data_IF_432629939397
#
_entry.id   IF_432629939397
#
_cell.length_a   1.000
_cell.length_b   1.000
_cell.length_c   1.000
_cell.angle_alpha   90.00
_cell.angle_beta   90.00
_cell.angle_gamma   90.00
#
_symmetry.space_group_name_H-M   'P 1'
#
loop_
_entity.id
_entity.type
_entity.pdbx_description
1 polymer ?
#
# COMPACT_ATOMS: atom_id res chain seq x y z
N UNK A 1 38.65 -2.39 71.69
CA UNK A 1 38.68 -3.35 70.67
C UNK A 1 39.16 -3.49 69.34
N UNK A 2 39.79 -3.54 68.71
CA UNK A 2 40.60 -3.62 68.01
C UNK A 2 40.08 -4.81 66.97
N UNK A 3 39.42 -4.27 65.97
CA UNK A 3 39.01 -4.87 64.92
C UNK A 3 40.05 -5.37 63.92
N UNK A 4 39.86 -6.77 63.84
CA UNK A 4 40.84 -7.23 63.07
C UNK A 4 40.87 -7.21 61.91
N UNK A 5 41.85 -6.33 61.09
CA UNK A 5 41.66 -6.76 59.27
C UNK A 5 43.06 -7.29 59.14
N UNK A 6 42.38 -8.42 58.39
CA UNK A 6 43.62 -9.37 57.92
C UNK A 6 43.59 -9.19 56.48
N UNK A 7 44.60 -8.93 55.93
CA UNK A 7 45.08 -8.08 54.85
C UNK A 7 45.05 -9.36 53.92
N UNK A 8 45.33 -10.70 54.39
CA UNK A 8 45.38 -12.00 53.80
C UNK A 8 43.78 -12.85 53.07
N UNK A 9 42.97 -12.39 53.30
CA UNK A 9 41.45 -12.82 53.09
C UNK A 9 40.62 -11.28 52.71
N UNK A 10 40.73 -11.54 51.22
CA UNK A 10 39.92 -11.08 49.96
C UNK A 10 38.58 -11.28 50.41
N UNK A 11 37.75 -10.79 50.45
CA UNK A 11 36.40 -11.38 49.72
C UNK A 11 36.19 -11.88 48.39
N UNK A 12 35.52 -13.13 48.82
CA UNK A 12 35.51 -14.07 47.71
C UNK A 12 34.94 -13.36 46.49
N UNK A 13 36.10 -13.52 45.30
CA UNK A 13 36.00 -12.97 44.26
C UNK A 13 34.80 -13.59 43.28
N UNK A 14 33.45 -13.88 43.58
CA UNK A 14 32.26 -14.96 43.09
C UNK A 14 31.14 -14.44 42.41
N UNK A 15 30.86 -12.90 42.69
CA UNK A 15 29.06 -12.33 42.24
C UNK A 15 29.49 -11.86 40.90
N UNK A 16 30.31 -11.53 39.61
CA UNK A 16 30.07 -10.95 38.84
C UNK A 16 29.86 -11.33 37.40
N UNK A 17 28.53 -12.53 37.55
CA UNK A 17 28.14 -13.46 36.25
C UNK A 17 26.47 -13.14 36.74
N UNK A 18 25.55 -12.17 36.21
CA UNK A 18 24.56 -11.62 36.15
C UNK A 18 24.21 -13.17 35.44
N UNK A 19 22.68 -13.60 35.98
CA UNK A 19 21.99 -14.19 35.63
C UNK A 19 21.51 -14.29 34.54
N UNK A 20 21.48 -15.09 33.13
CA UNK A 20 21.40 -15.34 32.08
C UNK A 20 19.81 -14.92 31.79
N UNK A 21 19.95 -14.13 30.94
CA UNK A 21 18.78 -13.64 30.16
C UNK A 21 17.09 -14.80 29.94
N UNK A 22 16.08 -14.88 29.90
CA UNK A 22 15.30 -15.38 29.47
C UNK A 22 15.29 -15.91 27.98
N UNK A 23 16.18 -15.12 26.85
CA UNK A 23 16.39 -15.03 25.49
C UNK A 23 18.22 -16.16 25.45
N UNK A 24 19.01 -15.67 26.19
CA UNK A 24 19.97 -16.67 26.30
C UNK A 24 20.11 -17.59 27.17
N UNK A 25 19.30 -18.32 28.15
CA UNK A 25 18.68 -19.72 28.73
C UNK A 25 17.78 -20.19 27.20
N UNK A 26 16.81 -19.80 26.86
CA UNK A 26 16.00 -20.36 25.85
C UNK A 26 17.42 -20.82 24.29
N UNK A 27 18.25 -20.01 24.16
CA UNK A 27 19.01 -20.17 23.12
C UNK A 27 19.78 -20.78 22.79
N UNK A 28 20.08 -21.15 24.24
CA UNK A 28 21.09 -22.32 24.49
C UNK A 28 20.93 -23.59 24.59
N UNK A 29 19.11 -23.79 24.68
CA UNK A 29 18.69 -24.92 24.99
C UNK A 29 18.59 -25.06 23.35
N UNK A 30 18.18 -24.52 22.74
CA UNK A 30 17.83 -24.70 21.45
C UNK A 30 19.45 -25.09 20.60
N UNK A 31 20.05 -24.43 20.69
CA UNK A 31 21.29 -24.59 20.18
C UNK A 31 21.88 -25.88 20.47
N UNK A 32 21.90 -26.38 21.85
CA UNK A 32 22.00 -27.74 22.02
C UNK A 32 21.46 -28.70 21.36
N UNK A 33 19.89 -28.93 21.65
CA UNK A 33 19.07 -29.73 20.97
C UNK A 33 19.07 -29.92 19.56
N UNK A 34 19.53 -28.65 19.25
CA UNK A 34 19.99 -28.79 17.27
C UNK A 34 20.98 -29.53 17.28
N UNK A 35 22.34 -29.14 18.00
CA UNK A 35 22.93 -29.80 17.84
C UNK A 35 22.99 -31.48 18.33
N UNK A 36 22.44 -32.11 18.95
CA UNK A 36 21.67 -33.22 19.08
C UNK A 36 21.05 -33.95 17.62
N UNK A 37 20.35 -32.86 17.04
CA UNK A 37 19.42 -33.12 15.53
C UNK A 37 20.49 -33.61 14.71
N UNK A 38 21.50 -33.02 14.49
CA UNK A 38 22.35 -33.55 13.33
C UNK A 38 22.68 -34.98 13.37
N UNK A 39 23.00 -35.35 14.74
CA UNK A 39 23.69 -36.44 14.88
C UNK A 39 22.25 -37.68 14.47
N UNK A 40 20.93 -37.49 14.26
CA UNK A 40 20.11 -38.25 13.16
C UNK A 40 19.68 -37.70 12.37
N UNK A 41 19.92 -36.46 11.97
CA UNK A 41 19.38 -35.97 10.65
C UNK A 41 20.21 -35.89 9.65
N UNK A 42 21.03 -36.92 9.16
CA UNK A 42 22.23 -37.58 8.15
C UNK A 42 21.64 -37.88 6.72
N UNK A 43 20.34 -38.18 6.78
CA UNK A 43 19.30 -38.17 5.31
C UNK A 43 19.40 -39.78 5.15
N UNK A 44 19.64 -40.63 5.87
CA UNK A 44 19.75 -42.00 6.42
C UNK A 44 18.05 -42.44 6.35
N UNK A 45 17.75 -43.42 5.89
CA UNK A 45 16.33 -43.84 6.23
C UNK A 45 16.28 -45.05 8.15
N UNK A 46 15.00 -44.54 8.51
CA UNK A 46 14.91 -45.05 10.52
C UNK A 46 15.19 -46.60 10.21
N UNK A 47 16.57 -46.64 10.50
CA UNK A 47 16.34 -48.75 10.49
C UNK A 47 15.73 -49.02 11.79
N UNK A 48 15.22 -48.40 12.49
CA UNK A 48 14.26 -49.72 13.67
C UNK A 48 13.49 -48.26 14.77
N UNK A 49 12.73 -49.04 15.22
CA UNK A 49 11.21 -48.29 16.13
C UNK A 49 12.23 -47.34 17.17
N UNK A 50 13.60 -47.93 18.13
CA UNK A 50 14.25 -47.02 19.03
C UNK A 50 14.78 -45.77 18.42
N UNK A 51 14.78 -46.01 17.24
CA UNK A 51 15.69 -44.85 16.39
C UNK A 51 14.20 -43.35 16.15
N UNK A 52 13.10 -44.12 15.95
CA UNK A 52 12.25 -43.40 15.47
C UNK A 52 11.95 -42.85 16.87
N UNK A 53 11.32 -43.53 17.61
CA UNK A 53 11.27 -42.95 19.17
C UNK A 53 11.95 -41.88 19.92
N UNK A 54 13.53 -41.86 19.71
CA UNK A 54 14.33 -40.84 19.89
C UNK A 54 14.22 -39.57 19.15
N UNK A 55 14.14 -39.85 17.92
CA UNK A 55 13.40 -38.78 16.76
C UNK A 55 12.71 -38.03 17.13
N UNK A 56 11.71 -38.58 17.53
CA UNK A 56 9.62 -38.17 17.85
C UNK A 56 10.26 -37.36 19.43
N UNK A 57 10.85 -37.64 20.48
CA UNK A 57 11.58 -37.30 20.97
C UNK A 57 12.10 -36.09 21.66
N UNK A 58 12.95 -35.73 20.29
CA UNK A 58 14.03 -34.51 20.02
C UNK A 58 13.40 -33.88 19.76
N UNK A 59 12.24 -34.02 18.23
CA UNK A 59 11.24 -32.98 17.92
C UNK A 59 10.21 -32.71 19.10
N UNK A 60 9.88 -33.25 19.84
CA UNK A 60 9.11 -32.64 20.81
C UNK A 60 9.48 -31.67 21.93
N UNK A 61 10.66 -32.08 21.86
CA UNK A 61 12.12 -31.22 22.74
C UNK A 61 12.31 -30.22 22.00
N UNK A 62 11.94 -29.75 20.62
CA UNK A 62 12.64 -28.93 20.32
C UNK A 62 11.19 -28.24 19.75
N UNK A 63 9.80 -28.38 19.45
CA UNK A 63 9.20 -27.95 19.86
C UNK A 63 8.16 -26.93 21.33
N UNK A 64 8.75 -27.59 22.44
CA UNK A 64 8.81 -27.00 23.25
C UNK A 64 9.53 -26.08 23.71
N UNK A 65 11.09 -26.56 23.11
CA UNK A 65 11.57 -25.14 23.26
C UNK A 65 11.49 -24.25 22.39
N UNK A 66 10.96 -24.48 21.18
CA UNK A 66 10.64 -23.22 20.76
C UNK A 66 8.93 -22.36 21.32
N UNK A 67 8.45 -22.50 21.59
CA UNK A 67 7.26 -22.57 21.98
C UNK A 67 7.70 -21.57 23.71
N UNK A 68 8.50 -21.65 24.32
CA UNK A 68 9.15 -20.91 25.54
C UNK A 68 9.96 -19.55 24.92
N UNK A 69 10.77 -19.94 23.64
CA UNK A 69 11.21 -18.76 22.79
C UNK A 69 10.44 -18.00 22.20
N UNK A 70 8.68 -18.23 21.93
CA UNK A 70 7.85 -16.99 21.43
C UNK A 70 7.36 -16.52 22.66
N UNK A 71 7.34 -17.36 23.83
CA UNK A 71 6.81 -16.93 25.18
C UNK A 71 7.50 -15.43 25.91
N UNK A 72 8.94 -16.20 25.61
CA UNK A 72 9.85 -14.80 26.34
C UNK A 72 9.63 -13.79 25.44
N UNK A 73 9.66 -13.99 24.26
CA UNK A 73 9.74 -12.79 23.07
C UNK A 73 9.03 -11.54 22.89
N UNK A 74 7.24 -13.01 23.49
CA UNK A 74 6.05 -11.92 23.81
C UNK A 74 6.27 -10.77 24.92
N UNK A 75 6.85 -11.61 25.95
CA UNK A 75 6.79 -11.49 27.75
C UNK A 75 7.60 -9.80 26.95
N UNK A 76 9.16 -10.00 26.73
CA UNK A 76 9.55 -8.65 26.22
C UNK A 76 9.35 -7.57 25.51
N UNK A 77 8.54 -7.84 24.26
CA UNK A 77 7.98 -6.92 23.72
C UNK A 77 6.73 -6.40 24.44
N UNK A 78 6.45 -6.93 25.12
CA UNK A 78 5.11 -6.75 25.84
C UNK A 78 5.01 -4.82 26.21
N UNK A 79 5.59 -4.77 26.84
CA UNK A 79 5.92 -3.33 27.57
C UNK A 79 6.19 -2.22 26.55
N UNK A 80 6.63 -2.61 25.19
CA UNK A 80 6.97 -1.67 24.26
C UNK A 80 5.41 -1.85 23.47
N UNK A 81 5.14 -2.85 22.70
CA UNK A 81 3.73 -3.12 22.72
C UNK A 81 2.41 -2.41 22.94
N UNK A 82 2.50 -2.28 24.50
CA UNK A 82 1.33 -1.76 25.34
C UNK A 82 1.85 0.10 25.16
N UNK A 83 2.99 0.07 25.25
CA UNK A 83 4.03 1.54 25.19
C UNK A 83 3.47 2.41 23.66
N UNK A 84 3.78 1.87 22.60
CA UNK A 84 3.38 2.17 20.90
C UNK A 84 1.85 2.01 21.56
N UNK A 85 0.82 1.12 21.48
CA UNK A 85 -0.35 1.20 21.53
C UNK A 85 -1.02 2.68 22.19
N UNK A 86 -1.18 3.07 23.73
CA UNK A 86 -0.86 4.11 24.27
C UNK A 86 -0.63 5.20 23.40
N UNK A 87 0.34 5.32 22.48
CA UNK A 87 0.95 6.54 21.84
C UNK A 87 -0.05 6.73 20.65
N UNK A 88 -0.34 5.57 19.74
CA UNK A 88 -1.06 5.30 18.94
C UNK A 88 -2.25 5.74 19.36
N UNK A 89 -3.09 5.44 20.32
CA UNK A 89 -4.60 5.06 20.76
C UNK A 89 -5.26 6.90 21.03
N UNK A 90 -3.89 7.78 21.54
CA UNK A 90 -3.53 9.28 21.49
C UNK A 90 -4.08 10.18 20.23
N UNK A 91 -2.71 9.61 19.56
CA UNK A 91 -2.38 10.20 18.41
C UNK A 91 -4.07 9.83 17.39
N UNK A 92 -4.52 8.73 17.42
CA UNK A 92 -5.63 8.45 16.71
C UNK A 92 -6.99 9.02 16.75
N UNK A 93 -6.92 9.87 17.84
CA UNK A 93 -8.04 10.99 18.48
C UNK A 93 -7.83 12.09 17.45
N UNK A 94 -6.70 12.42 17.41
CA UNK A 94 -6.64 13.65 17.12
C UNK A 94 -6.12 12.98 15.10
N UNK A 95 -5.54 12.20 14.72
CA UNK A 95 -5.22 12.22 13.44
C UNK A 95 -5.36 10.73 12.49
N UNK A 96 -5.97 10.24 13.51
CA UNK A 96 -6.26 8.50 12.74
C UNK A 96 -7.45 8.54 11.58
N UNK A 97 -7.28 8.24 11.06
CA UNK A 97 -7.69 7.61 9.48
C UNK A 97 -8.15 6.34 9.26
N UNK A 98 -8.81 5.21 10.33
CA UNK A 98 -9.32 4.22 10.03
C UNK A 98 -11.13 3.92 9.59
N UNK A 99 -11.32 3.21 9.65
CA UNK A 99 -12.67 2.69 9.81
C UNK A 99 -13.50 2.51 11.08
N UNK A 100 -12.51 2.70 11.83
CA UNK A 100 -13.32 2.51 13.05
C UNK A 100 -13.02 3.88 14.02
N UNK A 101 -11.78 4.99 13.94
CA UNK A 101 -11.03 6.12 14.43
C UNK A 101 -11.52 7.08 13.20
N UNK A 102 -12.15 8.27 12.87
CA UNK A 102 -11.65 9.54 12.49
C UNK A 102 -11.13 10.22 13.21
N UNK A 103 -10.06 10.76 13.76
CA UNK A 103 -9.09 11.79 14.36
C UNK A 103 -9.74 13.28 14.19
N UNK A 104 -9.61 14.01 14.80
CA UNK A 104 -10.42 15.73 15.00
C UNK A 104 -9.69 16.28 13.04
N UNK A 105 -8.20 16.05 13.23
CA UNK A 105 -8.04 16.84 11.68
C UNK A 105 -8.85 15.91 10.47
N UNK A 106 -9.08 14.68 10.28
CA UNK A 106 -9.48 14.29 9.51
C UNK A 106 -10.75 14.40 9.41
N UNK A 107 -11.52 14.46 10.24
CA UNK A 107 -13.32 15.12 10.23
C UNK A 107 -13.08 16.33 10.06
N UNK A 108 -12.54 17.62 10.67
CA UNK A 108 -12.40 18.63 10.43
C UNK A 108 -12.14 19.17 8.63
N UNK A 109 -11.14 18.62 8.20
CA UNK A 109 -10.47 18.82 6.71
C UNK A 109 -12.25 17.86 5.88
N UNK A 110 -12.36 17.11 6.12
CA UNK A 110 -13.88 16.65 5.54
C UNK A 110 -14.48 17.01 5.57
N UNK A 111 -14.80 17.03 6.23
CA UNK A 111 -16.33 18.63 6.29
C UNK A 111 -15.97 20.03 6.08
N UNK A 112 -14.83 20.57 5.71
CA UNK A 112 -14.47 21.37 5.15
C UNK A 112 -13.97 21.31 3.51
N UNK A 113 -13.77 20.32 3.42
CA UNK A 113 -13.89 19.77 1.68
C UNK A 113 -15.46 19.71 1.32
N UNK A 114 -16.33 19.36 1.90
CA UNK A 114 -17.48 19.13 1.61
C UNK A 114 -18.13 20.32 1.27
N UNK A 115 -18.22 21.38 1.78
CA UNK A 115 -18.42 22.51 1.78
C UNK A 115 -17.71 23.31 0.86
N UNK A 116 -16.55 23.38 0.87
CA UNK A 116 -15.13 24.16 -0.46
C UNK A 116 -15.65 23.19 -1.75
N UNK A 117 -15.94 22.25 -1.74
CA UNK A 117 -16.36 21.42 -3.12
C UNK A 117 -17.24 22.25 -4.29
N UNK A 118 -18.50 22.34 -3.92
CA UNK A 118 -19.72 22.90 -4.11
C UNK A 118 -18.92 24.53 -5.12
N UNK A 119 -18.47 24.65 -3.63
CA UNK A 119 -17.89 26.39 -4.43
C UNK A 119 -16.81 26.38 -5.48
N UNK A 120 -16.12 25.57 -5.22
CA UNK A 120 -14.59 25.15 -6.22
C UNK A 120 -15.40 24.83 -7.38
N UNK A 121 -16.15 23.64 -7.52
CA UNK A 121 -16.83 23.43 -8.81
C UNK A 121 -17.99 24.93 -9.62
N UNK A 122 -17.97 25.84 -8.47
CA UNK A 122 -18.98 26.70 -9.14
C UNK A 122 -18.20 27.84 -9.91
N UNK A 123 -16.75 27.98 -9.32
CA UNK A 123 -15.63 28.90 -9.58
C UNK A 123 -15.15 28.04 -10.80
N UNK A 124 -15.12 26.71 -11.26
CA UNK A 124 -14.59 26.55 -12.24
C UNK A 124 -15.13 26.16 -13.28
N UNK A 125 -16.88 26.21 -13.35
CA UNK A 125 -17.95 26.52 -14.04
C UNK A 125 -17.66 27.44 -14.66
N UNK A 126 -17.54 28.48 -13.62
CA UNK A 126 -17.31 30.33 -14.25
C UNK A 126 -16.10 30.64 -15.21
N UNK A 127 -14.79 29.34 -14.80
CA UNK A 127 -13.49 29.43 -15.44
C UNK A 127 -13.84 29.60 -16.86
N UNK A 128 -14.39 27.75 -16.95
CA UNK A 128 -15.26 27.77 -18.27
C UNK A 128 -15.57 28.17 -19.33
N UNK A 129 -16.82 28.58 -18.39
CA UNK A 129 -17.70 29.79 -19.25
C UNK A 129 -16.85 30.92 -19.53
N UNK A 130 -16.23 31.48 -19.05
CA UNK A 130 -15.06 32.93 -19.54
C UNK A 130 -13.97 32.11 -20.59
N UNK A 131 -13.75 30.98 -20.24
CA UNK A 131 -12.71 30.06 -21.30
C UNK A 131 -13.24 30.01 -22.67
N UNK A 132 -14.49 29.53 -22.29
CA UNK A 132 -15.28 29.13 -23.91
C UNK A 132 -15.35 30.46 -24.30
N UNK A 133 -15.85 31.39 -23.74
CA UNK A 133 -16.37 32.87 -24.40
C UNK A 133 -14.72 33.51 -24.87
N UNK A 134 -13.64 33.49 -24.31
CA UNK A 134 -12.67 33.79 -24.73
C UNK A 134 -12.00 33.12 -26.04
N UNK A 135 -12.23 31.54 -26.21
CA UNK A 135 -12.18 30.95 -27.43
C UNK A 135 -13.02 31.38 -28.48
N UNK A 136 -14.40 31.23 -28.19
CA UNK A 136 -15.26 32.19 -29.59
C UNK A 136 -15.32 32.82 -29.83
N UNK A 137 -14.60 34.45 -28.83
CA UNK A 137 -13.67 35.59 -29.43
C UNK A 137 -12.42 35.29 -30.07
N UNK A 138 -11.70 34.68 -29.85
CA UNK A 138 -10.21 34.41 -30.27
C UNK A 138 -10.64 33.90 -31.41
N UNK A 139 -11.93 32.55 -32.16
CA UNK A 139 -11.81 32.22 -32.98
C UNK A 139 -12.77 33.19 -34.20
N UNK A 140 -13.28 34.00 -33.48
CA UNK A 140 -14.17 35.23 -34.44
C UNK A 140 -12.82 36.27 -34.92
N UNK A 141 -12.20 36.40 -34.14
CA UNK A 141 -11.25 37.90 -34.35
C UNK A 141 -10.44 37.05 -35.48
N UNK A 142 -10.01 35.63 -34.94
CA UNK A 142 -9.04 34.97 -35.88
C UNK A 142 -9.56 35.23 -37.66
N UNK A 143 -10.66 34.65 -37.69
CA UNK A 143 -11.72 34.50 -38.96
C UNK A 143 -11.56 35.88 -39.84
N UNK A 144 -11.96 36.89 -39.02
CA UNK A 144 -11.95 38.25 -39.44
C UNK A 144 -10.77 38.65 -40.08
N UNK A 145 -9.62 38.81 -39.55
CA UNK A 145 -8.02 38.99 -39.54
C UNK A 145 -7.69 38.15 -40.49
N UNK A 146 -8.04 36.51 -40.92
CA UNK A 146 -7.45 35.74 -42.21
C UNK A 146 -8.23 36.51 -43.14
N UNK A 147 -9.69 36.55 -43.48
CA UNK A 147 -10.54 37.03 -44.00
C UNK A 147 -9.89 38.63 -45.00
N UNK A 148 -9.73 39.81 -44.22
CA UNK A 148 -8.68 40.98 -44.38
C UNK A 148 -7.53 40.58 -44.64
N UNK A 149 -6.64 39.65 -44.67
CA UNK A 149 -5.05 39.04 -44.80
C UNK A 149 -5.72 38.54 -46.40
N UNK A 150 -6.61 38.05 -46.91
CA UNK A 150 -7.07 37.51 -48.35
C UNK A 150 -7.44 38.70 -48.83
N UNK A 151 -8.06 39.52 -48.16
CA UNK A 151 -8.64 40.88 -49.56
C UNK A 151 -8.45 42.10 -49.43
N UNK A 152 -7.11 41.89 -48.55
CA UNK A 152 -5.87 42.76 -49.18
C UNK A 152 -4.88 42.56 -49.81
N UNK A 153 -5.04 41.90 -51.08
CA UNK A 153 -3.87 41.30 -51.48
C UNK A 153 -3.65 42.57 -53.30
N UNK A 154 -3.04 43.46 -53.15
CA UNK A 154 -1.85 44.30 -53.90
C UNK A 154 -2.86 45.58 -53.39
N UNK A 155 -3.33 46.18 -52.16
CA UNK A 155 -3.27 47.05 -51.71
C UNK A 155 -2.86 47.48 -50.19
N UNK A 156 -1.79 48.38 -50.18
CA UNK A 156 -0.66 48.41 -49.11
C UNK A 156 -1.15 48.87 -48.18
N UNK A 157 -2.84 50.32 -47.98
CA UNK A 157 -3.30 50.71 -47.12
C UNK A 157 -4.38 49.46 -46.30
N UNK A 158 -4.55 48.58 -47.52
CA UNK A 158 -5.49 47.50 -46.55
C UNK A 158 -4.71 46.16 -46.00
N UNK A 159 -3.47 46.49 -46.10
CA UNK A 159 -2.58 45.70 -45.50
C UNK A 159 -2.11 45.25 -44.34
N UNK A 160 -1.97 46.56 -43.99
CA UNK A 160 -1.42 47.48 -42.76
C UNK A 160 -2.83 47.02 -41.86
N UNK A 161 -4.02 47.26 -42.50
CA UNK A 161 -5.03 47.22 -41.27
C UNK A 161 -5.24 45.62 -40.94
N UNK A 162 -4.46 45.01 -41.81
CA UNK A 162 -5.09 43.33 -42.06
C UNK A 162 -3.83 42.91 -41.28
N UNK A 163 -2.80 43.27 -41.08
CA UNK A 163 -1.70 42.81 -39.89
C UNK A 163 -1.83 43.70 -38.76
N UNK A 164 -2.98 44.66 -38.47
CA UNK A 164 -3.32 45.04 -37.01
C UNK A 164 -4.17 44.06 -36.67
N UNK A 165 -5.16 43.80 -37.61
CA UNK A 165 -6.16 42.95 -36.85
C UNK A 165 -5.46 41.35 -36.56
N UNK A 166 -4.20 40.92 -37.57
CA UNK A 166 -3.65 39.64 -37.41
C UNK A 166 -2.89 39.79 -35.85
N UNK A 167 -2.56 41.08 -35.34
CA UNK A 167 -2.02 41.36 -33.90
C UNK A 167 -3.04 41.37 -33.06
N UNK A 168 -4.12 41.64 -33.69
CA UNK A 168 -5.42 41.41 -32.61
C UNK A 168 -5.55 39.90 -32.18
N UNK A 169 -5.51 39.20 -33.20
CA UNK A 169 -5.89 37.75 -33.16
C UNK A 169 -4.98 37.12 -32.29
N UNK A 170 -3.78 37.26 -32.51
CA UNK A 170 -2.54 36.71 -31.48
C UNK A 170 -2.61 37.38 -30.20
N UNK A 171 -3.54 38.83 -29.94
CA UNK A 171 -3.66 38.93 -28.27
C UNK A 171 -4.52 38.22 -27.80
N UNK A 172 -5.78 38.30 -28.80
CA UNK A 172 -7.20 37.40 -28.35
C UNK A 172 -6.94 36.05 -28.04
N UNK A 173 -5.76 35.13 -29.15
CA UNK A 173 -5.21 33.71 -28.72
C UNK A 173 -4.94 33.58 -27.53
N UNK A 174 -3.73 34.68 -27.18
CA UNK A 174 -2.84 34.22 -25.90
C UNK A 174 -4.01 34.54 -24.42
N UNK A 175 -5.08 35.92 -24.82
CA UNK A 175 -5.99 35.41 -23.67
C UNK A 175 -6.88 34.23 -23.72
N UNK A 176 -7.16 34.01 -24.60
CA UNK A 176 -7.82 32.67 -24.62
C UNK A 176 -7.07 31.20 -23.62
N UNK A 177 -5.27 31.17 -24.11
CA UNK A 177 -5.27 29.96 -23.97
C UNK A 177 -4.51 30.32 -22.27
N UNK A 178 -4.65 31.60 -22.08
CA UNK A 178 -4.12 31.90 -20.19
C UNK A 178 -5.86 31.44 -19.47
N UNK A 179 -7.18 31.97 -20.46
CA UNK A 179 -8.30 31.23 -19.76
C UNK A 179 -8.63 29.91 -19.43
N UNK A 180 -8.06 29.41 -20.56
CA UNK A 180 -8.02 27.64 -20.42
C UNK A 180 -7.18 27.10 -19.55
N UNK A 181 -6.03 27.76 -19.04
CA UNK A 181 -4.94 27.38 -18.14
C UNK A 181 -5.66 27.66 -16.99
N UNK A 182 -6.61 28.91 -16.80
CA UNK A 182 -6.75 29.25 -15.08
C UNK A 182 -8.11 28.28 -14.71
N UNK A 183 -8.71 27.82 -15.96
CA UNK A 183 -10.21 26.51 -15.61
C UNK A 183 -9.64 25.33 -15.36
N UNK A 184 -8.53 25.44 -15.44
CA UNK A 184 -7.82 23.61 -15.80
C UNK A 184 -6.82 23.64 -14.57
N UNK A 185 -6.13 24.78 -14.24
CA UNK A 185 -5.00 24.72 -13.05
C UNK A 185 -5.52 25.31 -12.05
N UNK A 186 -4.72 24.93 -10.46
CA UNK A 186 -4.71 25.70 -9.77
C UNK A 186 -6.42 25.57 -8.07
N UNK A 187 -7.27 24.74 -9.27
CA UNK A 187 -8.30 24.83 -9.04
C UNK A 187 -8.97 24.06 -7.44
N UNK A 188 -7.78 23.28 -6.67
CA UNK A 188 -8.24 22.38 -5.57
C UNK A 188 -9.27 21.58 -5.50
N UNK A 189 -9.48 20.97 -6.60
CA UNK A 189 -10.34 19.97 -6.71
C UNK A 189 -9.55 18.37 -7.28
N UNK A 190 -9.64 17.00 -7.36
CA UNK A 190 -9.32 16.11 -8.18
C UNK A 190 -9.93 15.17 -8.42
N UNK A 191 -9.48 14.99 -9.87
CA UNK A 191 -9.82 14.47 -10.59
C UNK A 191 -9.88 12.71 -10.19
N UNK A 192 -10.73 12.14 -10.23
CA UNK A 192 -11.16 10.67 -10.00
C UNK A 192 -11.66 10.48 -11.05
N UNK A 193 -10.94 8.85 -11.62
CA UNK A 193 -11.85 7.80 -12.44
C UNK A 193 -12.40 6.78 -12.13
N UNK A 194 -13.66 6.97 -12.43
CA UNK A 194 -14.48 5.75 -11.80
C UNK A 194 -15.05 5.07 -13.12
N UNK A 195 -14.51 3.25 -12.68
CA UNK A 195 -15.30 2.44 -13.87
C UNK A 195 -16.15 1.50 -13.09
N UNK A 196 -17.30 1.38 -13.36
CA UNK A 196 -18.74 0.44 -13.25
C UNK A 196 -18.96 -0.68 -14.10
N UNK A 197 -19.09 -2.01 -13.81
CA UNK A 197 -19.27 -2.95 -14.49
C UNK A 197 -20.51 -3.02 -14.96
N UNK A 198 -20.91 -2.41 -16.62
CA UNK A 198 -22.29 -2.17 -16.96
C UNK A 198 -22.42 -3.37 -17.87
N UNK A 199 -21.72 -4.32 -18.62
CA UNK A 199 -21.93 -5.26 -19.19
C UNK A 199 -21.08 -6.50 -19.23
N UNK A 200 -21.23 -7.20 -18.17
CA UNK A 200 -20.25 -8.66 -17.69
C UNK A 200 -19.68 -9.22 -18.88
N UNK A 201 -20.64 -9.45 -19.65
CA UNK A 201 -20.39 -10.60 -20.69
C UNK A 201 -19.06 -9.74 -21.72
N UNK A 202 -19.15 -8.47 -21.76
CA UNK A 202 -17.93 -7.65 -22.38
C UNK A 202 -16.81 -6.99 -21.83
N UNK A 203 -17.28 -7.43 -20.17
CA UNK A 203 -16.18 -7.29 -19.83
C UNK A 203 -15.07 -8.24 -19.68
N UNK A 204 -15.74 -9.25 -18.98
CA UNK A 204 -14.96 -10.66 -19.35
C UNK A 204 -14.15 -11.13 -20.54
N UNK A 205 -15.01 -10.90 -21.50
CA UNK A 205 -14.20 -10.97 -23.12
C UNK A 205 -12.38 -10.11 -22.88
N UNK A 206 -12.79 -8.49 -22.25
CA UNK A 206 -11.79 -7.72 -22.47
C UNK A 206 -11.12 -8.16 -21.48
N UNK A 207 -11.25 -8.52 -20.30
CA UNK A 207 -10.61 -8.92 -18.98
C UNK A 207 -9.59 -9.85 -19.42
N UNK A 208 -10.09 -10.84 -19.95
CA UNK A 208 -9.84 -12.23 -20.58
C UNK A 208 -8.42 -11.86 -21.53
N UNK A 209 -8.63 -11.19 -22.78
CA UNK A 209 -8.03 -10.59 -23.86
C UNK A 209 -6.97 -10.04 -22.97
N UNK A 210 -7.06 -8.92 -21.79
CA UNK A 210 -5.64 -7.98 -21.48
C UNK A 210 -5.06 -8.84 -20.68
N UNK A 211 -5.40 -9.66 -20.03
CA UNK A 211 -4.48 -10.41 -19.19
C UNK A 211 -4.75 -11.52 -18.66
N UNK A 212 -4.77 -12.71 -19.42
CA UNK A 212 -5.38 -14.13 -19.24
C UNK A 212 -5.19 -14.53 -18.41
N UNK A 213 -3.33 -14.69 -17.83
CA UNK A 213 -2.66 -15.72 -16.87
C UNK A 213 -3.93 -15.32 -14.90
N UNK A 214 -3.29 -13.70 -15.22
CA UNK A 214 -4.30 -13.55 -13.93
C UNK A 214 -6.18 -14.11 -14.03
N UNK A 215 -6.70 -13.78 -14.66
CA UNK A 215 -8.36 -14.58 -15.26
C UNK A 215 -8.04 -16.32 -14.97
N UNK A 216 -7.00 -16.27 -15.60
CA UNK A 216 -6.92 -18.39 -15.02
C UNK A 216 -6.68 -18.57 -13.62
N UNK A 217 -5.92 -17.64 -13.07
CA UNK A 217 -5.66 -17.90 -11.98
C UNK A 217 -6.51 -18.07 -10.36
N UNK A 218 -7.43 -17.05 -10.73
CA UNK A 218 -8.56 -16.66 -10.01
C UNK A 218 -9.70 -18.01 -10.57
N UNK A 219 -10.06 -18.14 -11.73
CA UNK A 219 -10.72 -19.46 -11.84
C UNK A 219 -10.39 -20.74 -11.42
N UNK A 220 -8.53 -21.14 -11.07
CA UNK A 220 -7.91 -22.22 -10.86
C UNK A 220 -8.47 -21.79 -9.37
N UNK A 221 -8.40 -20.52 -8.51
CA UNK A 221 -8.46 -20.80 -6.89
C UNK A 221 -9.96 -20.90 -6.52
N UNK A 222 -10.63 -20.38 -7.34
CA UNK A 222 -12.28 -20.51 -6.88
C UNK A 222 -12.62 -22.36 -7.13
N UNK A 223 -11.90 -22.79 -8.31
CA UNK A 223 -12.27 -24.43 -8.01
C UNK A 223 -11.53 -25.38 -7.26
N UNK A 224 -10.18 -24.84 -6.51
CA UNK A 224 -9.68 -25.42 -5.51
C UNK A 224 -10.27 -25.10 -4.08
N UNK A 225 -10.95 -23.81 -3.90
CA UNK A 225 -11.68 -23.98 -2.92
C UNK A 225 -13.54 -24.66 -2.62
N UNK A 226 -13.97 -24.92 -3.99
CA UNK A 226 -14.86 -25.61 -3.71
C UNK A 226 -14.35 -27.18 -3.91
N UNK A 227 -12.83 -27.70 -4.42
CA UNK A 227 -12.67 -28.91 -3.95
C UNK A 227 -12.80 -29.24 -2.16
N UNK A 228 -11.74 -28.32 -1.79
CA UNK A 228 -11.54 -28.23 -0.41
C UNK A 228 -13.06 -28.42 0.44
N UNK A 229 -13.83 -27.49 0.23
CA UNK A 229 -15.62 -27.77 0.72
C UNK A 229 -16.12 -28.67 0.41
N UNK A 230 -15.22 -29.45 -0.43
CA UNK A 230 -15.72 -31.20 -0.63
C UNK A 230 -16.52 -31.59 -1.73
N UNK A 231 -16.53 -30.45 -2.69
CA UNK A 231 -16.60 -31.00 -4.06
C UNK A 231 -15.76 -31.65 -4.69
N UNK A 232 -15.60 -33.18 -5.73
CA UNK A 232 -15.02 -34.21 -5.66
C UNK A 232 -14.64 -33.53 -7.60
N UNK A 233 -16.16 -33.11 -8.24
CA UNK A 233 -16.05 -32.77 -9.99
C UNK A 233 -16.55 -31.27 -10.13
N UNK A 234 -15.07 -30.41 -10.38
CA UNK A 234 -15.57 -29.41 -11.30
C UNK A 234 -15.64 -29.08 -12.65
N UNK A 235 -16.66 -28.33 -13.48
CA UNK A 235 -16.41 -28.07 -14.41
C UNK A 235 -15.19 -27.72 -14.85
N UNK A 236 -14.69 -28.34 -16.15
CA UNK A 236 -13.42 -27.63 -16.61
C UNK A 236 -12.10 -28.22 -15.99
N UNK A 237 -12.81 -28.80 -14.79
CA UNK A 237 -10.97 -29.23 -14.08
C UNK A 237 -10.90 -30.92 -13.27
N UNK A 238 -10.03 -31.34 -13.54
CA UNK A 238 -9.70 -32.77 -13.17
C UNK A 238 -9.24 -32.51 -11.48
N UNK A 239 -10.14 -33.94 -11.28
CA UNK A 239 -10.04 -33.27 -9.40
C UNK A 239 -9.45 -34.91 -8.97
N UNK A 240 -8.59 -35.40 -8.12
CA UNK A 240 -7.80 -36.49 -7.69
C UNK A 240 -7.16 -36.43 -6.34
N UNK A 241 -6.59 -37.30 -5.78
CA UNK A 241 -6.51 -37.20 -4.40
C UNK A 241 -4.88 -38.32 -4.15
N UNK A 242 -4.11 -37.59 -3.40
CA UNK A 242 -2.81 -38.21 -2.67
C UNK A 242 -2.64 -38.03 -1.06
N UNK A 243 -2.43 -38.95 -0.05
CA UNK A 243 -1.60 -39.10 1.11
C UNK A 243 -0.18 -38.82 1.29
N UNK A 244 -0.24 -37.27 2.23
CA UNK A 244 1.39 -37.43 2.33
C UNK A 244 1.23 -37.12 4.26
N UNK A 245 2.80 -37.55 4.80
CA UNK A 245 3.16 -37.59 6.34
C UNK A 245 2.54 -36.21 6.55
N UNK A 246 2.05 -36.12 7.92
CA UNK A 246 1.53 -34.84 8.64
C UNK A 246 2.74 -34.34 9.42
#
# INVERSE_FOLDING_TARGET
MTENYDPYNPAPIGHNRPPLSAYETVKQEIEELFDEAKNFADGEAIANQAIADAITELHDKLHEAGKRADDARKDEAKPHDDAKAEIQDRYNKLIGNTKSVKGKVVLGKETLQTLLTPWRNKLVAEKEAAARAAREEADRIAREAQEAMRASAGNLEEREKAEELLTEAKKADRWAKREDRSATTGTGLRTIWRCTLEDEGKALDWAYGRAPERFKELVQSMAEETVRAGMRQVPGFRVWDERVAR
#
